data_IF_096211152974
#
_entry.id   IF_096211152974
#
_cell.length_a   1.000
_cell.length_b   1.000
_cell.length_c   1.000
_cell.angle_alpha   90.00
_cell.angle_beta   90.00
_cell.angle_gamma   90.00
#
_symmetry.space_group_name_H-M   'P 1'
#
loop_
_entity.id
_entity.type
_entity.pdbx_description
1 polymer ?
#
# COMPACT_ATOMS: atom_id res chain seq x y z
N UNK A 1 -21.29 9.11 -19.66
CA UNK A 1 -20.58 8.21 -18.06
C UNK A 1 -20.13 10.02 -17.12
N UNK A 2 -20.66 10.59 -16.40
CA UNK A 2 -20.32 11.50 -15.65
C UNK A 2 -18.97 11.54 -15.28
N UNK A 3 -18.45 12.70 -15.52
CA UNK A 3 -16.78 12.73 -14.85
C UNK A 3 -16.92 12.70 -13.25
N UNK A 4 -17.80 12.52 -12.29
CA UNK A 4 -18.02 12.23 -11.19
C UNK A 4 -17.66 10.72 -11.39
N UNK A 5 -18.32 10.41 -12.47
CA UNK A 5 -18.56 8.29 -11.61
C UNK A 5 -16.87 7.79 -12.32
N UNK A 6 -16.60 8.80 -13.20
CA UNK A 6 -15.06 8.13 -13.80
C UNK A 6 -14.23 8.10 -12.64
N UNK A 7 -13.92 9.62 -11.84
CA UNK A 7 -12.97 9.80 -10.76
C UNK A 7 -13.52 8.93 -9.71
N UNK A 8 -14.62 8.60 -9.38
CA UNK A 8 -14.88 7.86 -8.46
C UNK A 8 -14.25 6.22 -8.67
N UNK A 9 -15.02 5.41 -10.05
CA UNK A 9 -14.06 4.75 -10.49
C UNK A 9 -12.62 4.09 -10.29
N UNK A 10 -12.25 5.47 -10.99
CA UNK A 10 -10.41 5.18 -11.02
C UNK A 10 -10.07 5.35 -9.54
N UNK A 11 -10.25 6.22 -8.68
CA UNK A 11 -10.41 6.26 -7.13
C UNK A 11 -10.52 4.56 -6.01
N UNK A 12 -11.41 4.28 -6.91
CA UNK A 12 -11.96 2.43 -6.32
C UNK A 12 -11.03 2.15 -6.82
N UNK A 13 -10.58 1.60 -8.00
CA UNK A 13 -9.43 1.08 -8.53
C UNK A 13 -8.16 0.89 -7.89
N UNK A 14 -7.79 2.40 -7.33
CA UNK A 14 -6.47 2.51 -6.80
C UNK A 14 -6.46 2.28 -5.48
N UNK A 15 -7.75 2.01 -4.87
CA UNK A 15 -8.05 1.92 -3.20
C UNK A 15 -8.18 0.54 -3.27
N UNK A 16 -8.62 -0.73 -3.86
CA UNK A 16 -8.22 -1.79 -4.34
C UNK A 16 -7.28 -2.39 -4.48
N UNK A 17 -6.21 -1.84 -5.65
CA UNK A 17 -4.84 -2.12 -5.78
C UNK A 17 -4.13 -1.76 -4.47
N UNK A 18 -4.09 -0.86 -4.19
CA UNK A 18 -3.50 -0.65 -2.66
C UNK A 18 -3.64 -1.34 -1.71
N UNK A 19 -4.79 -1.96 -1.32
CA UNK A 19 -4.99 -3.04 -0.27
C UNK A 19 -4.17 -4.37 -0.68
N UNK A 20 -4.66 -4.62 -2.38
CA UNK A 20 -3.94 -5.71 -2.75
C UNK A 20 -2.54 -5.80 -2.43
N UNK A 21 -1.91 -4.38 -2.78
CA UNK A 21 -0.38 -4.17 -2.43
C UNK A 21 -0.03 -4.70 -0.68
N UNK A 22 -0.57 -4.01 0.03
CA UNK A 22 -0.80 -4.27 1.53
C UNK A 22 -0.47 -5.85 1.98
N UNK A 23 -1.79 -6.14 1.57
CA UNK A 23 -1.87 -7.44 2.00
C UNK A 23 -0.94 -8.15 1.16
N UNK A 24 -0.68 -8.22 0.47
CA UNK A 24 0.99 -9.11 0.04
C UNK A 24 2.47 -8.98 0.62
N UNK A 25 2.19 -7.36 0.99
CA UNK A 25 3.34 -6.82 0.95
C UNK A 25 3.74 -6.24 3.01
N UNK A 26 2.57 -7.02 3.70
CA UNK A 26 2.27 -6.70 4.94
C UNK A 26 2.51 -4.81 5.10
N UNK A 27 1.79 -4.21 6.01
CA UNK A 27 1.71 -3.11 6.20
C UNK A 27 3.20 -2.62 7.30
N UNK A 28 3.39 -1.31 7.11
CA UNK A 28 4.70 -1.14 7.51
C UNK A 28 4.83 -1.51 9.01
N UNK A 29 5.58 -2.62 9.41
CA UNK A 29 5.97 -2.81 11.11
C UNK A 29 6.80 -2.18 11.93
N UNK A 30 6.32 -0.99 12.59
CA UNK A 30 7.39 -0.49 13.41
C UNK A 30 7.72 -1.94 14.41
N UNK A 31 9.07 -2.41 13.79
CA UNK A 31 9.79 -3.36 14.44
C UNK A 31 10.45 -3.04 15.64
N UNK A 32 9.99 -3.26 17.47
CA UNK A 32 10.14 -3.63 18.21
C UNK A 32 10.45 -5.55 18.21
N UNK A 33 9.91 -5.69 17.47
CA UNK A 33 9.82 -7.17 17.26
C UNK A 33 12.17 -7.51 17.31
N UNK A 34 12.41 -7.50 17.76
CA UNK A 34 13.75 -8.42 17.86
C UNK A 34 14.00 -9.61 18.47
N UNK A 35 13.01 -10.27 18.92
CA UNK A 35 13.33 -11.49 19.55
C UNK A 35 13.10 -12.60 18.70
N UNK A 36 12.75 -13.20 17.43
CA UNK A 36 12.81 -14.22 16.35
C UNK A 36 13.20 -14.50 15.01
N UNK A 37 14.57 -14.31 15.26
CA UNK A 37 15.87 -14.15 13.93
C UNK A 37 16.92 -15.95 14.19
N UNK A 38 16.42 -16.92 15.15
CA UNK A 38 17.70 -17.86 14.68
C UNK A 38 17.65 -18.19 13.61
N UNK A 39 18.77 -17.68 12.91
CA UNK A 39 19.09 -18.37 10.95
C UNK A 39 18.38 -18.81 10.24
N UNK A 40 18.27 -18.71 8.38
CA UNK A 40 19.49 -18.08 7.69
C UNK A 40 19.74 -17.29 6.68
N UNK A 41 20.96 -16.79 6.64
CA UNK A 41 21.06 -16.17 5.95
C UNK A 41 20.89 -14.26 6.22
N UNK A 42 20.99 -13.47 6.85
CA UNK A 42 21.07 -12.32 7.07
C UNK A 42 20.78 -11.47 6.10
N UNK A 43 21.45 -11.28 4.81
CA UNK A 43 21.61 -10.41 3.68
C UNK A 43 20.28 -10.61 2.41
N UNK A 44 19.55 -11.77 2.53
CA UNK A 44 18.45 -12.01 1.62
C UNK A 44 17.52 -11.42 2.47
N UNK A 45 17.75 -11.81 3.61
CA UNK A 45 16.24 -11.37 4.64
C UNK A 45 16.34 -9.67 4.78
N UNK A 46 17.36 -9.03 4.74
CA UNK A 46 17.42 -7.61 4.73
C UNK A 46 16.88 -7.11 3.27
N UNK A 47 17.03 -7.46 2.42
CA UNK A 47 17.15 -7.07 0.97
C UNK A 47 15.33 -7.53 0.60
N UNK A 48 14.63 -8.55 1.27
CA UNK A 48 12.96 -8.96 1.27
C UNK A 48 12.75 -7.75 2.05
N UNK A 49 13.15 -7.15 3.23
CA UNK A 49 12.24 -6.33 3.98
C UNK A 49 12.74 -4.65 3.93
N UNK A 50 13.51 -4.62 2.99
CA UNK A 50 13.60 -3.31 2.26
C UNK A 50 12.83 -2.86 1.25
N UNK A 51 12.86 -4.26 0.21
CA UNK A 51 11.43 -3.92 -1.00
C UNK A 51 10.23 -3.68 -0.34
N UNK A 52 9.56 -4.79 1.00
CA UNK A 52 8.77 -4.97 1.60
C UNK A 52 8.04 -3.48 1.80
N UNK A 53 9.20 -3.05 2.18
CA UNK A 53 8.53 -1.72 3.16
C UNK A 53 8.68 -0.45 2.41
N UNK A 54 9.11 -0.41 0.67
CA UNK A 54 8.96 0.63 -0.47
C UNK A 54 7.90 0.42 -0.87
N UNK A 55 7.04 -1.30 -0.93
CA UNK A 55 6.03 -1.68 -1.60
C UNK A 55 4.79 -1.32 -0.57
N UNK A 56 4.67 -1.50 0.60
CA UNK A 56 3.75 -1.07 1.57
C UNK A 56 3.78 0.54 1.64
N UNK A 57 4.95 1.28 1.73
CA UNK A 57 4.55 3.00 1.65
C UNK A 57 4.31 3.25 0.76
N UNK A 58 4.23 2.36 -0.65
CA UNK A 58 3.68 2.80 -2.14
C UNK A 58 2.42 2.51 -1.98
N UNK A 59 1.63 1.18 -1.48
CA UNK A 59 0.55 0.99 -1.24
C UNK A 59 -0.75 1.64 -0.42
N UNK A 60 0.22 2.73 0.67
CA UNK A 60 -0.29 3.10 1.52
C UNK A 60 -0.81 4.52 0.61
N UNK A 61 0.30 4.97 0.03
CA UNK A 61 0.16 6.23 -1.06
C UNK A 61 -0.77 5.91 -2.05
N UNK A 62 -1.04 5.06 -2.46
CA UNK A 62 -2.50 4.39 -3.69
C UNK A 62 -3.44 4.91 -2.71
N UNK A 63 -3.92 4.20 -1.74
CA UNK A 63 -4.51 4.41 -0.68
C UNK A 63 -5.36 5.53 -0.27
N UNK A 64 -4.41 6.97 -0.38
CA UNK A 64 -4.19 8.17 -0.07
C UNK A 64 -4.81 9.04 -0.90
N UNK A 65 -4.51 8.55 -1.94
CA UNK A 65 -4.42 9.04 -3.43
C UNK A 65 -6.00 8.58 -4.19
N UNK A 66 -6.32 7.19 -4.01
CA UNK A 66 -7.87 6.63 -4.57
C UNK A 66 -8.78 6.67 -3.36
N UNK A 67 -8.58 7.02 -2.27
CA UNK A 67 -9.80 8.09 -1.36
C UNK A 67 -9.55 9.57 -1.44
N UNK A 68 -8.40 10.54 -1.67
CA UNK A 68 -9.02 11.57 -2.45
C UNK A 68 -9.70 12.16 -3.58
N UNK A 69 -9.33 10.98 -4.67
CA UNK A 69 -9.69 10.96 -5.60
C UNK A 69 -11.59 10.74 -5.77
N UNK A 70 -11.99 10.21 -4.67
CA UNK A 70 -13.50 9.78 -4.82
C UNK A 70 -13.92 10.56 -3.71
N UNK A 71 -13.33 11.52 -3.25
CA UNK A 71 -13.60 12.80 -2.31
C UNK A 71 -13.87 13.68 -3.34
N UNK A 72 -12.57 14.02 -4.11
CA UNK A 72 -12.70 15.21 -5.32
C UNK A 72 -14.27 14.77 -5.87
N UNK A 73 -14.61 13.81 -6.84
CA UNK A 73 -15.44 13.18 -7.53
C UNK A 73 -17.09 13.69 -6.65
N UNK A 74 -17.38 13.87 -4.97
CA UNK A 74 -18.30 14.15 -5.08
C UNK A 74 -18.64 15.84 -5.05
N UNK A 75 -17.26 16.76 -5.45
CA UNK A 75 -17.70 17.68 -5.78
C UNK A 75 -17.71 18.39 -7.08
N UNK A 76 -16.98 17.39 -8.24
CA UNK A 76 -17.11 17.65 -9.36
C UNK A 76 -17.97 16.88 -10.14
#
# INVERSE_FOLDING_TARGET
MDCSTIINTVGLAFDIAGVVLLFYYEPPKETHALLLQSAPSKERREKTKNLKRKFSGLALVLLIIGFLLQIVSNFV
#
